data_IF_777991755575
#
_entry.id   IF_777991755575
#
_cell.length_a   1.000
_cell.length_b   1.000
_cell.length_c   1.000
_cell.angle_alpha   90.00
_cell.angle_beta   90.00
_cell.angle_gamma   90.00
#
_symmetry.space_group_name_H-M   'P 1'
#
loop_
_entity.id
_entity.type
_entity.pdbx_description
1 polymer ?
#
# COMPACT_ATOMS: atom_id res chain seq x y z
N UNK A 1 -18.16 4.82 -10.26
CA UNK A 1 -18.29 4.45 -9.02
C UNK A 1 -16.41 4.90 -8.27
N UNK A 2 -16.66 5.15 -7.02
CA UNK A 2 -15.33 5.92 -6.19
C UNK A 2 -14.80 4.66 -6.35
N UNK A 3 -13.74 4.22 -5.77
CA UNK A 3 -12.82 3.32 -5.86
C UNK A 3 -12.49 3.27 -4.43
N UNK A 4 -12.11 1.87 -3.51
CA UNK A 4 -11.88 2.08 -2.35
C UNK A 4 -10.13 2.33 -2.48
N UNK A 5 -9.48 3.29 -1.50
CA UNK A 5 -8.36 3.47 -1.71
C UNK A 5 -7.92 2.78 -0.12
N UNK A 6 -6.98 1.79 -0.37
CA UNK A 6 -6.41 0.79 0.45
C UNK A 6 -4.86 1.03 0.56
N UNK A 7 -4.11 0.83 1.85
CA UNK A 7 -2.85 1.13 2.14
C UNK A 7 -2.46 -0.31 2.25
N UNK A 8 -1.49 -0.61 1.97
CA UNK A 8 -0.80 -2.20 2.64
C UNK A 8 0.25 -1.98 3.58
N UNK A 9 0.62 -2.69 4.86
CA UNK A 9 1.73 -2.30 5.66
C UNK A 9 2.03 -4.36 5.36
N UNK A 10 3.30 -3.74 5.20
CA UNK A 10 3.59 -5.43 5.35
C UNK A 10 4.37 -5.40 3.55
N UNK A 11 5.06 -5.19 3.52
CA UNK A 11 5.83 -5.67 2.04
C UNK A 11 6.93 -6.80 2.24
N UNK A 12 6.96 -7.83 2.72
CA UNK A 12 7.34 -9.17 2.45
C UNK A 12 6.59 -9.70 1.59
N UNK A 13 7.31 -10.83 0.97
CA UNK A 13 6.97 -11.55 -0.56
C UNK A 13 4.90 -11.69 -0.42
N UNK A 14 4.32 -12.05 0.82
CA UNK A 14 2.99 -11.88 0.57
C UNK A 14 2.62 -10.66 0.44
N UNK A 15 3.02 -9.27 1.39
CA UNK A 15 2.93 -8.41 1.40
C UNK A 15 2.78 -7.54 -0.36
N UNK A 16 3.59 -8.18 -0.92
CA UNK A 16 3.89 -7.33 -2.31
C UNK A 16 2.46 -8.26 -3.22
N UNK A 17 2.61 -9.33 -3.00
CA UNK A 17 1.50 -9.69 -3.40
C UNK A 17 -0.03 -9.69 -3.53
N UNK A 18 0.14 -8.96 -2.14
CA UNK A 18 -1.52 -7.91 -1.80
C UNK A 18 -1.10 -6.91 -2.35
N UNK A 19 -0.82 -6.04 -2.34
CA UNK A 19 -0.34 -4.34 -3.04
C UNK A 19 -0.65 -4.76 -4.49
N UNK A 20 -0.29 -5.64 -5.02
CA UNK A 20 0.05 -5.85 -6.67
C UNK A 20 -1.69 -6.39 -6.91
N UNK A 21 -2.11 -7.06 -6.06
CA UNK A 21 -3.68 -7.28 -6.12
C UNK A 21 -4.68 -6.25 -6.11
N UNK A 22 -4.46 -5.45 -5.17
CA UNK A 22 -4.62 -4.31 -5.13
C UNK A 22 -4.74 -3.07 -6.43
N UNK A 23 -3.61 -3.47 -6.90
CA UNK A 23 -3.18 -1.71 -8.10
C UNK A 23 -4.18 -2.82 -9.04
N UNK A 24 -4.26 -3.95 -9.45
CA UNK A 24 -5.42 -4.75 -10.72
C UNK A 24 -6.35 -4.62 -10.58
N UNK A 25 -7.08 -4.56 -8.98
CA UNK A 25 -8.64 -4.55 -8.91
C UNK A 25 -8.81 -3.50 -9.21
N UNK A 26 -9.96 -3.46 -10.04
CA UNK A 26 -10.99 -2.55 -11.18
C UNK A 26 -11.35 -1.64 -9.86
N UNK A 27 -11.71 -2.10 -8.75
CA UNK A 27 -12.60 -1.12 -7.64
C UNK A 27 -11.72 -0.83 -6.66
N UNK A 28 -10.17 -1.25 -6.72
CA UNK A 28 -9.91 -0.25 -5.42
C UNK A 28 -8.44 0.21 -6.73
N UNK A 29 -7.77 1.09 -5.36
CA UNK A 29 -6.69 1.82 -5.24
C UNK A 29 -5.60 2.09 -4.24
N UNK A 30 -4.15 1.15 -5.33
CA UNK A 30 -3.25 1.37 -3.93
C UNK A 30 -2.68 2.63 -3.57
N UNK A 31 -3.75 3.11 -2.41
CA UNK A 31 -3.19 4.56 -2.07
C UNK A 31 -1.57 4.64 -1.72
N UNK A 32 -1.16 3.71 -1.05
CA UNK A 32 0.15 3.92 -0.63
C UNK A 32 0.45 2.56 -0.01
N UNK A 33 2.15 2.13 0.83
CA UNK A 33 2.53 1.43 0.89
C UNK A 33 3.08 1.47 2.24
N UNK A 34 3.58 0.50 3.13
CA UNK A 34 4.38 0.84 4.60
C UNK A 34 5.15 -0.60 4.63
N UNK A 35 6.24 -0.56 5.08
CA UNK A 35 6.88 -1.79 5.58
C UNK A 35 8.36 -0.86 6.35
N UNK A 36 8.52 -1.47 7.42
CA UNK A 36 9.85 -0.94 8.38
C UNK A 36 11.30 -1.43 8.11
N UNK A 37 10.73 -2.20 7.07
CA UNK A 37 12.17 -2.22 6.36
C UNK A 37 12.39 -1.53 4.92
N UNK A 38 13.06 -0.45 4.81
CA UNK A 38 13.00 0.50 3.94
C UNK A 38 13.60 -0.27 2.43
N UNK A 39 14.19 -1.26 2.62
CA UNK A 39 14.36 -1.86 1.01
C UNK A 39 13.31 -2.47 0.91
N UNK A 40 12.62 -2.92 1.59
CA UNK A 40 11.09 -3.94 1.06
C UNK A 40 10.45 -2.70 0.45
N UNK A 41 10.13 -1.94 1.35
CA UNK A 41 8.78 -0.92 0.59
C UNK A 41 9.88 0.38 -0.52
N UNK A 42 10.92 0.49 -1.01
CA UNK A 42 11.17 0.88 -1.68
C UNK A 42 11.57 0.24 -3.28
N UNK A 43 11.52 -1.10 -2.89
CA UNK A 43 11.44 -1.98 -3.61
C UNK A 43 9.75 -1.93 -4.35
N UNK A 44 8.59 -2.03 -3.74
CA UNK A 44 7.32 -2.09 -4.17
C UNK A 44 6.88 -1.03 -4.54
N UNK A 45 7.81 0.18 -3.93
CA UNK A 45 7.24 1.51 -4.61
C UNK A 45 7.75 1.95 -5.77
N UNK A 46 8.67 1.12 -6.60
CA UNK A 46 9.70 1.18 -7.75
C UNK A 46 8.59 0.32 -8.34
N UNK A 47 8.38 -0.39 -8.01
CA UNK A 47 7.51 -2.11 -9.15
C UNK A 47 6.54 -1.60 -9.44
N UNK A 48 5.61 -0.60 -8.71
CA UNK A 48 4.25 -0.62 -8.45
C UNK A 48 3.90 0.79 -8.35
N UNK A 49 4.82 1.85 -8.73
CA UNK A 49 4.94 3.25 -9.02
C UNK A 49 3.94 3.52 -7.99
N UNK A 50 4.04 3.26 -6.48
CA UNK A 50 3.35 3.65 -5.52
C UNK A 50 4.23 4.31 -4.40
N UNK A 51 3.57 5.12 -3.64
CA UNK A 51 4.15 5.91 -2.86
C UNK A 51 4.37 5.00 -1.30
N UNK A 52 5.82 5.54 -0.72
CA UNK A 52 5.78 4.43 -0.19
C UNK A 52 6.04 5.61 1.14
N UNK A 53 4.99 5.55 2.18
CA UNK A 53 5.38 6.67 3.42
C UNK A 53 6.13 5.97 4.50
N UNK A 54 6.88 6.98 4.99
CA UNK A 54 8.04 6.56 5.94
C UNK A 54 7.25 5.98 7.83
N UNK A 55 6.51 6.23 7.95
CA UNK A 55 5.25 5.52 9.01
C UNK A 55 4.49 5.46 8.61
N UNK A 56 3.62 4.70 9.70
CA UNK A 56 2.83 4.44 9.81
C UNK A 56 1.88 5.29 10.05
N UNK A 57 1.74 6.33 10.84
CA UNK A 57 0.87 7.24 11.24
C UNK A 57 0.58 8.25 9.99
N UNK A 58 1.22 7.85 9.31
CA UNK A 58 1.07 8.76 7.64
C UNK A 58 -0.52 8.02 7.16
N UNK A 59 -0.70 6.77 7.31
CA UNK A 59 -1.44 6.06 6.66
C UNK A 59 -2.94 6.50 7.65
N UNK A 60 -2.78 6.29 9.34
CA UNK A 60 -4.29 6.08 9.63
C UNK A 60 -4.38 7.87 10.04
N UNK A 61 -3.51 8.42 9.81
CA UNK A 61 -4.45 10.34 10.01
C UNK A 61 -4.66 10.50 8.22
N UNK A 62 -4.28 9.87 7.13
CA UNK A 62 -4.89 10.32 5.89
C UNK A 62 -6.38 9.65 5.60
N UNK A 63 -7.52 10.64 5.86
CA UNK A 63 -8.90 10.68 5.40
C UNK A 63 -9.16 10.26 4.29
N UNK A 64 -8.07 10.11 3.12
CA UNK A 64 -8.65 9.20 1.78
C UNK A 64 -8.45 8.20 1.89
N UNK A 65 -7.88 7.29 2.91
CA UNK A 65 -7.29 5.89 2.77
C UNK A 65 -8.64 5.15 3.74
N UNK A 66 -9.41 4.70 2.62
CA UNK A 66 -10.35 3.63 3.37
C UNK A 66 -10.40 2.70 3.99
N UNK A 67 -9.43 1.55 3.83
CA UNK A 67 -9.08 0.33 4.45
C UNK A 67 -7.57 -0.05 4.37
N UNK A 68 -7.27 -0.33 5.07
CA UNK A 68 -5.81 -0.83 5.38
C UNK A 68 -5.76 -1.98 5.45
N UNK A 69 -4.88 -2.93 5.21
CA UNK A 69 -4.67 -4.25 4.28
C UNK A 69 -3.01 -4.60 5.45
N UNK A 70 -2.87 -5.15 6.21
CA UNK A 70 -1.66 -5.95 7.00
C UNK A 70 -1.20 -7.14 6.81
N UNK A 71 -0.42 -7.41 6.14
CA UNK A 71 0.51 -9.03 5.69
C UNK A 71 1.51 -8.90 6.90
#
# INVERSE_FOLDING_TARGET
MKKVSIAVIGCGRIGQMHAKNVQLHENTNLACIYDPNDEFAKKISIDLSVQAVKNVDEIFNNDEIDAVLIS
#
